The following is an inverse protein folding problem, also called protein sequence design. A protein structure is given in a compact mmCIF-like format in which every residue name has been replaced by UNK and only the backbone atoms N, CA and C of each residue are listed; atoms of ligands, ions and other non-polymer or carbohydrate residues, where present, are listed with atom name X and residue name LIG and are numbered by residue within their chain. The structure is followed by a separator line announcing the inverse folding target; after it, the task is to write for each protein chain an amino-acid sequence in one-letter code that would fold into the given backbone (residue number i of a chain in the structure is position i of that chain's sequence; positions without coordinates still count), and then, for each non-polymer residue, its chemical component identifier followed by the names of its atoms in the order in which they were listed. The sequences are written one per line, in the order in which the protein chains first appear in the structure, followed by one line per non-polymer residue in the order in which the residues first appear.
data_IF_556476247456
#
_entry.id   IF_556476247456
#
_cell.length_a   1.000
_cell.length_b   1.000
_cell.length_c   1.000
_cell.angle_alpha   90.00
_cell.angle_beta   90.00
_cell.angle_gamma   90.00
#
_symmetry.space_group_name_H-M   'P 1'
#
loop_
_entity.id
_entity.type
_entity.pdbx_description
1 polymer ?
#
# COMPACT_ATOMS: atom_id res chain seq x y z
N UNK A 1 -7.63 -16.96 5.06
CA UNK A 1 -7.38 -16.59 3.48
C UNK A 1 -7.21 -14.82 3.63
N UNK A 2 -5.80 -14.28 3.12
CA UNK A 2 -5.49 -13.04 2.93
C UNK A 2 -6.96 -12.20 1.70
N UNK A 3 -7.39 -11.22 2.49
CA UNK A 3 -8.69 -10.44 1.56
C UNK A 3 -7.87 -9.63 0.80
N UNK A 4 -6.74 -9.18 1.10
CA UNK A 4 -5.69 -7.84 0.54
C UNK A 4 -4.61 -8.20 0.32
N UNK A 5 -3.65 -7.73 -0.53
CA UNK A 5 -2.48 -7.46 -1.22
C UNK A 5 -1.86 -6.48 -1.27
N UNK A 6 -0.97 -6.21 -0.28
CA UNK A 6 -0.28 -4.71 -0.82
C UNK A 6 1.01 -5.38 -0.63
N UNK A 7 1.58 -4.23 -2.20
CA UNK A 7 3.21 -4.67 -2.67
C UNK A 7 3.86 -2.91 -2.89
N UNK A 8 4.69 -3.01 -2.07
CA UNK A 8 5.45 -2.04 -2.69
C UNK A 8 6.20 -2.37 -4.47
N UNK A 9 6.18 -1.51 -5.01
CA UNK A 9 6.92 -1.63 -6.10
C UNK A 9 7.57 -0.48 -6.65
N UNK A 10 8.90 -0.87 -6.99
CA UNK A 10 9.75 0.14 -7.91
C UNK A 10 9.43 0.71 -9.24
N UNK A 11 9.06 2.34 -9.32
CA UNK A 11 9.05 3.06 -10.47
C UNK A 11 10.40 3.21 -11.14
N UNK A 12 10.71 2.25 -12.01
CA UNK A 12 11.98 2.57 -12.78
C UNK A 12 12.10 4.18 -13.40
N UNK A 13 11.49 4.56 -13.74
CA UNK A 13 11.58 5.75 -13.73
C UNK A 13 12.23 6.93 -12.87
N UNK A 14 11.16 6.84 -12.16
CA UNK A 14 11.37 8.18 -10.69
C UNK A 14 12.79 7.12 -9.82
N UNK A 15 13.13 6.10 -9.54
CA UNK A 15 13.47 5.52 -8.83
C UNK A 15 13.10 5.06 -7.80
N UNK A 16 11.23 5.76 -7.43
CA UNK A 16 10.78 6.01 -6.12
C UNK A 16 10.12 5.00 -5.87
N UNK A 17 9.36 4.48 -5.04
CA UNK A 17 8.98 3.34 -4.66
C UNK A 17 6.90 4.12 -4.30
N UNK A 18 6.13 3.24 -5.11
CA UNK A 18 4.65 3.47 -4.88
C UNK A 18 4.21 1.98 -4.46
N UNK A 19 2.58 1.57 -4.11
CA UNK A 19 2.47 0.89 -3.89
C UNK A 19 1.01 0.31 -4.74
N UNK A 20 1.16 -0.72 -4.99
CA UNK A 20 0.05 -1.82 -5.70
C UNK A 20 -0.84 -2.39 -4.60
N UNK A 21 -2.17 -1.70 -4.56
CA UNK A 21 -3.21 -2.84 -4.17
C UNK A 21 -3.72 -3.63 -4.76
N UNK A 22 -4.01 -5.12 -4.07
CA UNK A 22 -5.16 -6.28 -4.89
C UNK A 22 -5.93 -6.70 -4.00
N UNK A 23 -7.05 -6.62 -4.73
CA UNK A 23 -8.43 -7.48 -3.92
C UNK A 23 -9.05 -7.57 -4.97
N UNK A 24 -9.18 -9.32 -4.81
CA UNK A 24 -8.81 -9.89 -3.63
C UNK A 24 -7.19 -10.18 -4.23
N UNK A 25 -6.87 -10.70 -2.75
CA UNK A 25 -5.50 -10.78 -2.63
C UNK A 25 -4.23 -11.72 -3.56
N UNK A 26 -5.07 -12.48 -4.48
CA UNK A 26 -4.76 -13.37 -5.60
C UNK A 26 -5.19 -12.12 -7.35
N UNK A 27 -5.70 -11.09 -7.28
CA UNK A 27 -6.22 -10.76 -7.91
C UNK A 27 -5.09 -10.77 -9.25
N UNK A 28 -5.18 -11.03 -10.74
CA UNK A 28 -3.99 -10.62 -11.64
C UNK A 28 -3.32 -9.08 -11.95
N UNK A 29 -4.46 -8.46 -11.49
CA UNK A 29 -3.98 -6.61 -11.25
C UNK A 29 -4.31 -5.90 -10.01
N UNK A 30 -4.02 -5.12 -9.83
CA UNK A 30 -3.64 -4.28 -8.88
C UNK A 30 -5.47 -3.39 -8.96
N UNK A 31 -6.55 -3.53 -7.69
CA UNK A 31 -7.13 -2.69 -7.32
C UNK A 31 -7.32 -1.08 -7.55
N UNK A 32 -6.08 -0.89 -6.76
CA UNK A 32 -5.25 0.45 -6.63
C UNK A 32 -3.79 0.41 -6.83
N UNK A 33 -3.12 1.98 -7.55
CA UNK A 33 -2.10 1.53 -7.89
C UNK A 33 -1.96 3.80 -6.98
N UNK A 34 -0.50 3.75 -6.24
CA UNK A 34 0.04 4.64 -5.75
C UNK A 34 0.68 5.78 -6.56
N UNK A 35 0.28 6.96 -6.47
CA UNK A 35 1.86 7.73 -7.14
C UNK A 35 2.92 7.34 -6.83
N UNK A 36 4.16 7.38 -7.56
CA UNK A 36 5.79 6.85 -6.69
C UNK A 36 6.39 8.25 -5.66
N UNK A 37 6.32 7.74 -4.65
CA UNK A 37 6.83 8.83 -3.50
C UNK A 37 8.03 8.35 -2.61
N UNK A 38 8.05 7.24 -2.12
CA UNK A 38 8.78 6.77 -1.27
C UNK A 38 10.12 6.54 -1.80
N UNK A 39 11.10 6.84 -1.17
CA UNK A 39 12.23 6.58 -1.35
C UNK A 39 13.13 4.74 -0.78
N UNK A 40 11.89 4.25 -0.08
CA UNK A 40 12.23 2.56 -0.29
C UNK A 40 11.09 1.94 -0.18
N UNK A 41 11.02 0.23 -0.13
CA UNK A 41 9.89 -0.28 0.05
C UNK A 41 9.69 -0.32 1.00
N UNK A 42 10.72 -0.19 2.77
CA UNK A 42 9.91 -0.41 3.65
C UNK A 42 9.80 1.29 4.41
N UNK A 43 9.56 2.07 3.53
CA UNK A 43 9.14 3.51 3.90
C UNK A 43 7.23 3.71 3.25
N UNK A 44 7.59 2.55 2.27
CA UNK A 44 5.84 2.74 1.92
C UNK A 44 4.96 1.61 2.56
N UNK A 45 5.80 0.67 2.98
CA UNK A 45 5.33 -0.08 4.08
C UNK A 45 5.04 0.19 5.55
N UNK A 46 6.02 1.02 6.01
CA UNK A 46 5.44 1.38 7.08
C UNK A 46 4.76 2.85 7.10
N UNK A 47 4.00 3.49 6.28
CA UNK A 47 3.24 4.94 5.86
C UNK A 47 1.60 3.75 5.50
N UNK A 48 1.92 2.85 5.08
CA UNK A 48 0.48 1.42 4.89
C UNK A 48 -0.04 1.62 6.08
N UNK A 49 1.18 0.83 7.18
CA UNK A 49 0.55 0.30 8.42
C UNK A 49 0.39 2.10 9.49
N UNK A 50 0.87 3.00 9.06
CA UNK A 50 0.56 4.09 9.80
C UNK A 50 -0.79 4.62 9.33
N UNK A 51 -1.02 4.40 8.11
CA UNK A 51 -2.65 5.08 7.50
C UNK A 51 -3.79 4.02 7.95
N UNK A 52 -3.51 2.59 8.26
CA UNK A 52 -4.18 1.47 8.73
C UNK A 52 -4.56 1.88 10.26
N UNK A 53 -3.79 1.68 10.52
CA UNK A 53 -3.74 2.38 11.89
C UNK A 53 -4.30 3.68 12.49
N UNK A 54 -4.64 4.53 11.87
CA UNK A 54 -5.05 5.90 12.13
C UNK A 54 -6.41 5.62 11.75
N UNK A 55 -6.79 5.10 10.29
CA UNK A 55 -8.28 4.29 9.77
C UNK A 55 -8.80 3.67 11.29
N UNK A 56 -8.57 2.78 11.47
CA UNK A 56 -8.52 1.77 12.49
C UNK A 56 -9.47 2.16 13.95
N UNK A 57 -8.19 3.33 14.49
CA UNK A 57 -8.44 4.13 15.62
C UNK A 57 -9.56 5.32 15.64
N UNK A 58 -9.60 6.20 14.10
CA UNK A 58 -11.28 6.82 14.13
C UNK A 58 -12.34 5.95 14.42
N UNK A 59 -12.29 4.64 13.22
CA UNK A 59 -13.77 3.83 12.84
C UNK A 59 -14.09 3.39 14.48
N UNK A 60 -12.81 3.13 15.64
CA UNK A 60 -13.61 2.96 16.98
C UNK A 60 -13.82 3.83 17.55
N UNK A 61 -13.58 4.82 17.25
CA UNK A 61 -14.01 6.23 17.84
C UNK A 61 -15.69 7.26 17.60
N UNK A 62 -15.77 6.46 16.71
CA UNK A 62 -17.31 6.59 15.58
C UNK A 62 -18.61 5.99 15.91
#
# INVERSE_FOLDING_TARGET
MPLIRIEPVRDERSGRYYLEIYSPHDAPAPYVTTQPRYQSAAAAENDVVAILAAAASTARNS
#
